data_IF_909905959267
#
_entry.id   IF_909905959267
#
_cell.length_a   1.000
_cell.length_b   1.000
_cell.length_c   1.000
_cell.angle_alpha   90.00
_cell.angle_beta   90.00
_cell.angle_gamma   90.00
#
_symmetry.space_group_name_H-M   'P 1'
#
loop_
_entity.id
_entity.type
_entity.pdbx_description
1 polymer ?
#
# COMPACT_ATOMS: atom_id res chain seq x y z
N UNK A 1 43.06 -27.78 -52.88
CA UNK A 1 42.90 -27.17 -51.62
C UNK A 1 43.91 -26.11 -51.31
N UNK A 2 43.05 -24.64 -51.91
CA UNK A 2 43.78 -23.50 -51.06
C UNK A 2 43.86 -23.42 -50.02
N UNK A 3 45.06 -23.59 -49.25
CA UNK A 3 45.01 -23.38 -47.13
C UNK A 3 44.85 -21.75 -47.80
N UNK A 4 43.89 -21.29 -46.22
CA UNK A 4 43.33 -20.20 -46.31
C UNK A 4 44.31 -20.01 -45.17
N UNK A 5 45.82 -19.57 -45.40
CA UNK A 5 46.47 -18.47 -44.78
C UNK A 5 46.05 -17.64 -43.92
N UNK A 6 45.31 -18.38 -43.09
CA UNK A 6 44.77 -16.83 -42.04
C UNK A 6 45.70 -15.86 -41.34
N UNK A 7 45.78 -14.77 -42.20
CA UNK A 7 47.04 -14.25 -41.52
C UNK A 7 46.71 -13.02 -40.00
N UNK A 8 47.28 -13.24 -38.78
CA UNK A 8 46.82 -12.23 -37.59
C UNK A 8 46.15 -11.27 -37.77
N UNK A 9 45.14 -10.32 -37.37
CA UNK A 9 44.89 -9.07 -37.41
C UNK A 9 45.74 -8.43 -37.12
N UNK A 10 47.02 -8.59 -36.13
CA UNK A 10 48.11 -7.40 -36.10
C UNK A 10 49.09 -7.58 -37.67
N UNK A 11 48.71 -8.62 -38.22
CA UNK A 11 49.75 -8.38 -39.83
C UNK A 11 49.30 -7.74 -40.42
N UNK A 12 47.84 -8.11 -40.87
CA UNK A 12 46.87 -7.47 -41.44
C UNK A 12 46.65 -5.91 -41.01
N UNK A 13 46.88 -5.71 -40.00
CA UNK A 13 46.97 -4.30 -39.60
C UNK A 13 48.19 -3.39 -40.11
N UNK A 14 49.28 -4.10 -40.19
CA UNK A 14 50.76 -3.38 -40.38
C UNK A 14 50.74 -3.65 -42.05
N UNK A 15 50.40 -4.83 -43.02
CA UNK A 15 50.19 -4.45 -44.18
C UNK A 15 49.29 -2.96 -44.65
N UNK A 16 48.39 -2.74 -43.67
CA UNK A 16 46.79 -1.89 -43.79
C UNK A 16 47.72 -0.53 -43.78
N UNK A 17 48.41 -0.53 -42.61
CA UNK A 17 48.95 1.02 -42.12
C UNK A 17 49.95 1.05 -43.00
N UNK A 18 50.90 0.41 -43.89
CA UNK A 18 51.75 0.23 -45.14
C UNK A 18 51.07 0.65 -46.49
N UNK A 19 50.02 0.67 -45.82
CA UNK A 19 49.37 1.22 -47.50
C UNK A 19 48.59 2.15 -47.48
N UNK A 20 48.61 2.80 -45.90
CA UNK A 20 48.15 4.22 -45.84
C UNK A 20 46.93 4.39 -45.15
N UNK A 21 46.37 3.22 -44.98
CA UNK A 21 44.58 2.71 -44.67
C UNK A 21 45.03 2.58 -43.01
N UNK A 22 43.56 2.79 -42.32
CA UNK A 22 43.23 2.92 -40.91
C UNK A 22 43.10 1.73 -40.28
N UNK A 23 44.07 1.01 -39.08
CA UNK A 23 44.05 0.04 -38.93
C UNK A 23 42.83 -0.99 -38.71
N UNK A 24 42.41 -2.20 -38.77
CA UNK A 24 41.44 -2.46 -38.06
C UNK A 24 40.91 -2.97 -36.58
N UNK A 25 40.09 -2.04 -36.06
CA UNK A 25 39.92 -2.67 -34.45
C UNK A 25 39.35 -3.58 -34.49
N UNK A 26 39.29 -4.14 -33.33
CA UNK A 26 38.07 -5.41 -33.00
C UNK A 26 36.96 -5.41 -32.13
N UNK A 27 36.53 -4.17 -32.51
CA UNK A 27 35.40 -3.06 -32.36
C UNK A 27 34.47 -3.61 -32.55
N UNK A 28 33.74 -5.05 -32.60
CA UNK A 28 32.42 -5.40 -33.11
C UNK A 28 31.43 -4.37 -32.48
N UNK A 29 31.44 -3.64 -33.38
CA UNK A 29 30.15 -2.44 -33.03
C UNK A 29 29.48 -2.91 -32.03
N UNK A 30 28.96 -2.04 -30.86
CA UNK A 30 28.36 -2.61 -30.38
C UNK A 30 26.68 -2.82 -30.80
N UNK A 31 26.37 -4.24 -30.98
CA UNK A 31 25.46 -4.82 -31.23
C UNK A 31 24.24 -4.93 -30.47
N UNK A 32 24.63 -4.49 -29.16
CA UNK A 32 23.94 -5.17 -27.62
C UNK A 32 23.00 -4.13 -27.42
N UNK A 33 22.83 -2.39 -27.97
CA UNK A 33 22.86 -0.90 -27.67
C UNK A 33 20.61 -1.30 -28.27
N UNK A 34 20.22 -1.10 -29.01
CA UNK A 34 19.84 -1.60 -29.81
C UNK A 34 18.64 -2.71 -29.15
N UNK A 35 18.95 -3.71 -29.02
CA UNK A 35 18.29 -4.74 -28.69
C UNK A 35 17.76 -4.83 -27.10
N UNK A 36 18.79 -4.48 -26.47
CA UNK A 36 18.63 -4.21 -25.31
C UNK A 36 17.13 -2.77 -25.77
N UNK A 37 17.90 -1.82 -25.69
CA UNK A 37 16.61 -0.84 -25.91
C UNK A 37 15.06 -0.96 -26.77
N UNK A 38 15.17 -1.59 -27.80
CA UNK A 38 13.94 -2.58 -28.11
C UNK A 38 13.04 -3.38 -26.81
N UNK A 39 13.82 -4.24 -26.59
CA UNK A 39 13.37 -4.80 -25.24
C UNK A 39 12.86 -4.29 -23.98
N UNK A 40 13.32 -3.14 -23.82
CA UNK A 40 12.83 -2.10 -23.06
C UNK A 40 11.70 -1.25 -23.17
N UNK A 41 11.79 -0.90 -24.30
CA UNK A 41 10.48 -0.08 -25.17
C UNK A 41 9.39 -1.36 -25.15
N UNK A 42 9.37 -2.58 -25.81
CA UNK A 42 8.44 -3.58 -25.42
C UNK A 42 8.27 -3.79 -23.73
N UNK A 43 8.34 -4.16 -22.98
CA UNK A 43 8.71 -4.11 -21.43
C UNK A 43 7.64 -2.88 -20.78
N UNK A 44 8.11 -1.75 -21.18
CA UNK A 44 7.16 -0.55 -21.01
C UNK A 44 5.88 -0.11 -21.40
N UNK A 45 5.73 -0.81 -22.74
CA UNK A 45 4.14 -0.74 -23.49
C UNK A 45 3.28 -1.72 -22.79
N UNK A 46 4.41 -2.90 -22.60
CA UNK A 46 3.52 -3.70 -21.46
C UNK A 46 2.96 -3.13 -20.29
N UNK A 47 3.67 -2.50 -19.88
CA UNK A 47 3.57 -2.04 -18.43
C UNK A 47 2.22 -1.28 -18.60
N UNK A 48 2.53 -0.08 -19.52
CA UNK A 48 1.59 0.81 -20.02
C UNK A 48 0.09 0.20 -19.97
N UNK A 49 0.46 -0.47 -20.70
CA UNK A 49 -1.26 -1.46 -21.46
C UNK A 49 -1.66 -2.13 -20.04
N UNK A 50 -0.92 -2.91 -18.88
CA UNK A 50 -1.23 -3.31 -17.56
C UNK A 50 -1.90 -2.21 -16.99
N UNK A 51 -0.93 -0.95 -16.64
CA UNK A 51 -1.52 -0.07 -15.81
C UNK A 51 -3.29 0.43 -16.29
N UNK A 52 -2.67 0.47 -17.69
CA UNK A 52 -4.50 1.45 -18.07
C UNK A 52 -5.53 0.35 -18.31
N UNK A 53 -5.17 -0.86 -18.38
CA UNK A 53 -6.52 -1.66 -18.08
C UNK A 53 -6.72 -1.64 -16.65
N UNK A 54 -5.45 -1.42 -15.82
CA UNK A 54 -5.74 -1.89 -14.15
C UNK A 54 -6.92 -0.25 -14.02
N UNK A 55 -6.27 0.47 -14.36
CA UNK A 55 -6.82 1.92 -14.30
C UNK A 55 -8.00 2.01 -14.56
N UNK A 56 -8.94 1.64 -16.10
CA UNK A 56 -9.95 1.29 -16.43
C UNK A 56 -10.77 0.34 -15.59
N UNK A 57 -10.47 -0.89 -14.61
CA UNK A 57 -11.13 -1.58 -13.86
C UNK A 57 -11.89 -1.03 -12.61
N UNK A 58 -10.52 -0.08 -12.31
CA UNK A 58 -10.74 0.92 -11.25
C UNK A 58 -11.83 1.86 -11.11
N UNK A 59 -12.05 2.46 -12.92
CA UNK A 59 -13.18 3.63 -13.20
C UNK A 59 -13.98 2.78 -13.12
N UNK A 60 -14.36 1.58 -13.89
CA UNK A 60 -15.60 0.89 -14.23
C UNK A 60 -16.25 0.84 -12.49
N UNK A 61 -15.36 0.28 -11.16
CA UNK A 61 -15.77 -0.08 -9.91
C UNK A 61 -16.06 1.17 -9.35
N UNK A 62 -15.71 2.07 -9.40
CA UNK A 62 -16.17 3.22 -8.64
C UNK A 62 -17.62 4.04 -9.59
N UNK A 63 -17.56 3.75 -10.79
CA UNK A 63 -18.92 4.24 -11.50
C UNK A 63 -19.79 3.45 -11.07
N UNK A 64 -20.07 1.83 -11.11
CA UNK A 64 -20.86 1.05 -10.05
C UNK A 64 -21.40 1.15 -8.74
N UNK A 65 -19.97 1.79 -7.84
CA UNK A 65 -20.17 2.52 -6.74
C UNK A 65 -20.56 3.28 -6.57
N UNK A 66 -20.96 4.54 -7.28
CA UNK A 66 -21.84 5.52 -7.58
C UNK A 66 -22.57 5.00 -7.97
N UNK A 67 -23.21 4.21 -8.89
CA UNK A 67 -24.55 4.33 -9.58
C UNK A 67 -25.70 3.13 -8.36
N UNK A 68 -24.93 2.28 -7.73
CA UNK A 68 -25.63 1.33 -6.55
C UNK A 68 -25.68 3.07 -5.59
N UNK A 69 -24.72 3.58 -5.07
CA UNK A 69 -25.38 4.58 -4.11
C UNK A 69 -26.38 5.87 -4.84
N UNK A 70 -25.90 5.95 -6.09
CA UNK A 70 -27.24 6.71 -6.32
C UNK A 70 -28.93 6.16 -6.69
N UNK A 71 -28.92 4.60 -6.78
CA UNK A 71 -29.92 3.79 -6.68
C UNK A 71 -30.32 4.15 -5.00
N UNK A 72 -29.43 4.58 -3.84
CA UNK A 72 -30.34 4.31 -2.24
C UNK A 72 -30.55 5.60 -2.10
N UNK A 73 -30.55 6.63 -2.96
CA UNK A 73 -30.86 8.31 -2.68
C UNK A 73 -32.20 8.79 -3.71
N UNK A 74 -32.84 6.99 -3.59
CA UNK A 74 -34.42 7.56 -4.37
C UNK A 74 -35.49 7.43 -2.60
N UNK A 75 -36.72 7.98 -2.78
CA UNK A 75 -37.31 7.51 -1.91
C UNK A 75 -37.31 6.11 -1.03
N UNK A 76 -36.97 5.70 -0.29
CA UNK A 76 -36.90 4.29 0.30
C UNK A 76 -38.63 3.98 0.29
N UNK A 77 -38.68 2.96 0.12
CA UNK A 77 -39.64 1.89 0.87
C UNK A 77 -40.77 2.83 2.37
N UNK A 78 -40.34 3.04 2.91
CA UNK A 78 -40.60 3.80 4.16
C UNK A 78 -40.47 5.16 4.45
N UNK A 79 -40.00 5.97 3.15
CA UNK A 79 -40.34 7.35 2.64
C UNK A 79 -41.84 7.67 1.98
N UNK A 80 -42.31 6.15 1.52
CA UNK A 80 -43.38 6.69 0.73
C UNK A 80 -44.65 6.35 1.44
N UNK A 81 -44.56 7.54 2.69
CA UNK A 81 -45.84 7.89 3.58
C UNK A 81 -46.87 8.70 2.98
N UNK A 82 -48.15 8.12 2.27
CA UNK A 82 -49.11 8.59 2.06
C UNK A 82 -49.43 10.36 1.85
N UNK A 83 -49.30 10.59 0.11
CA UNK A 83 -49.48 12.16 0.35
C UNK A 83 -51.48 12.21 -0.58
N UNK A 84 -51.79 11.91 1.05
CA UNK A 84 -53.48 12.38 0.60
C UNK A 84 -54.05 13.03 1.52
N UNK A 85 -53.57 14.68 1.63
CA UNK A 85 -54.43 15.89 1.97
C UNK A 85 -53.17 16.61 2.90
N UNK A 86 -52.37 17.54 2.43
CA UNK A 86 -52.09 18.37 3.41
C UNK A 86 -52.70 19.42 4.00
N UNK A 87 -52.95 19.08 4.95
CA UNK A 87 -53.65 20.03 5.87
C UNK A 87 -52.28 20.92 6.97
N UNK A 88 -52.31 22.10 7.22
CA UNK A 88 -51.42 22.99 7.73
C UNK A 88 -51.04 22.07 9.09
N UNK A 89 -52.30 21.83 9.62
CA UNK A 89 -52.20 20.97 10.86
C UNK A 89 -51.46 19.67 10.90
N UNK A 90 -51.68 19.08 9.93
CA UNK A 90 -50.80 18.11 9.35
C UNK A 90 -49.36 17.95 9.91
N UNK A 91 -48.89 19.14 8.74
CA UNK A 91 -47.59 19.26 8.02
C UNK A 91 -47.00 20.00 9.83
N UNK A 92 -47.88 20.80 10.08
CA UNK A 92 -46.73 20.83 12.05
C UNK A 92 -46.26 19.91 12.75
N UNK A 93 -47.53 18.80 12.84
CA UNK A 93 -47.15 17.79 13.57
C UNK A 93 -46.17 16.48 13.11
N UNK A 94 -45.73 16.64 11.47
CA UNK A 94 -45.48 15.87 10.97
C UNK A 94 -43.74 15.90 10.97
N UNK A 95 -43.68 17.92 10.83
CA UNK A 95 -42.66 18.46 11.51
C UNK A 95 -42.02 18.23 12.70
N UNK A 96 -43.10 18.28 13.97
CA UNK A 96 -42.21 17.76 15.07
C UNK A 96 -42.18 16.26 15.08
N UNK A 97 -42.75 15.93 14.82
CA UNK A 97 -42.46 14.36 14.94
C UNK A 97 -40.84 13.93 14.30
N UNK A 98 -40.79 14.97 13.20
CA UNK A 98 -39.51 14.67 12.14
C UNK A 98 -38.26 15.52 13.06
N UNK A 99 -38.46 16.54 13.62
CA UNK A 99 -37.52 16.89 14.47
C UNK A 99 -37.36 16.14 15.61
N UNK A 100 -37.98 15.31 16.53
CA UNK A 100 -38.13 14.17 17.33
C UNK A 100 -37.05 13.22 17.08
N UNK A 101 -37.75 12.51 15.85
CA UNK A 101 -37.28 10.97 15.03
C UNK A 101 -35.15 11.63 14.94
N UNK A 102 -35.08 13.13 14.32
CA UNK A 102 -34.00 13.34 13.92
C UNK A 102 -32.84 14.03 15.39
N UNK A 103 -33.65 13.94 16.51
CA UNK A 103 -33.11 14.11 17.46
C UNK A 103 -32.64 12.98 18.34
N UNK A 104 -33.70 12.19 18.04
CA UNK A 104 -33.81 10.77 18.92
C UNK A 104 -32.31 10.01 18.09
N UNK A 105 -32.54 9.89 16.37
CA UNK A 105 -31.21 9.42 15.78
C UNK A 105 -29.99 10.03 16.19
N UNK A 106 -29.61 11.50 16.58
CA UNK A 106 -28.39 12.26 16.70
C UNK A 106 -28.17 11.42 18.29
N UNK A 107 -28.95 11.09 19.37
CA UNK A 107 -28.93 11.13 20.54
C UNK A 107 -28.13 9.39 20.82
N UNK A 108 -29.44 8.62 19.94
CA UNK A 108 -28.35 6.96 19.63
C UNK A 108 -27.44 7.17 18.80
N UNK A 109 -26.58 8.32 18.29
CA UNK A 109 -25.44 7.48 17.07
C UNK A 109 -24.85 8.41 18.17
N UNK A 110 -24.40 9.47 19.30
CA UNK A 110 -24.03 10.15 20.06
C UNK A 110 -23.88 8.94 21.54
N UNK A 111 -24.75 8.06 21.76
CA UNK A 111 -24.87 6.87 22.65
C UNK A 111 -24.03 6.02 21.94
N UNK A 112 -24.28 5.43 20.80
CA UNK A 112 -23.17 4.35 20.27
C UNK A 112 -21.81 5.23 20.33
N UNK A 113 -21.65 6.03 19.94
CA UNK A 113 -20.13 6.42 19.64
C UNK A 113 -19.54 6.39 21.06
N UNK A 114 -20.40 6.79 22.32
CA UNK A 114 -19.71 6.83 23.92
C UNK A 114 -20.20 5.53 24.51
N UNK A 115 -20.54 4.54 23.60
CA UNK A 115 -20.52 3.07 24.04
C UNK A 115 -19.63 2.24 23.21
N UNK A 116 -18.81 2.94 22.06
CA UNK A 116 -17.72 1.96 21.86
C UNK A 116 -16.65 3.07 22.13
N UNK A 117 -16.69 4.25 22.73
CA UNK A 117 -15.79 5.11 23.19
C UNK A 117 -15.42 4.72 25.01
N UNK A 118 -16.48 3.95 25.42
CA UNK A 118 -16.43 3.32 26.96
C UNK A 118 -16.14 2.20 26.58
N UNK A 119 -15.99 1.55 25.61
CA UNK A 119 -15.70 -0.41 25.50
C UNK A 119 -14.77 -0.05 26.01
N UNK A 120 -14.48 -0.56 27.10
CA UNK A 120 -13.39 -0.71 28.22
C UNK A 120 -13.01 -2.16 26.93
N UNK A 121 -11.51 -1.13 26.41
CA UNK A 121 -10.18 -2.80 25.99
C UNK A 121 -10.14 -3.28 26.98
N UNK A 122 -10.21 -4.55 26.63
CA UNK A 122 -10.26 -6.04 27.87
C UNK A 122 -9.15 -6.44 27.50
N UNK A 123 -8.67 -7.96 28.33
CA UNK A 123 -7.64 -8.70 27.93
C UNK A 123 -8.09 -9.44 26.08
N UNK A 124 -9.59 -9.75 26.39
CA UNK A 124 -9.58 -10.63 24.97
C UNK A 124 -9.12 -9.99 23.76
N UNK A 125 -9.07 -8.20 23.94
CA UNK A 125 -8.75 -7.36 22.75
C UNK A 125 -7.32 -7.42 22.59
N UNK A 126 -6.53 -8.15 23.75
CA UNK A 126 -5.37 -8.41 23.48
C UNK A 126 -4.62 -9.73 22.50
N UNK A 127 -5.98 -10.29 22.55
CA UNK A 127 -5.19 -12.22 22.22
C UNK A 127 -5.04 -11.81 20.57
N UNK A 128 -3.86 -12.34 20.39
CA UNK A 128 -2.88 -12.54 19.19
C UNK A 128 -2.28 -11.87 18.76
N UNK A 129 -1.62 -10.12 19.40
CA UNK A 129 -0.38 -9.36 19.66
C UNK A 129 0.63 -9.67 20.12
N UNK A 130 1.21 -10.01 19.23
CA UNK A 130 2.89 -10.39 19.28
C UNK A 130 3.81 -9.91 19.96
N UNK A 131 4.16 -10.08 21.11
CA UNK A 131 5.49 -9.14 22.53
C UNK A 131 6.67 -9.76 21.37
N UNK A 132 7.39 -8.09 21.10
CA UNK A 132 8.48 -8.07 20.83
C UNK A 132 9.84 -9.00 21.51
N UNK A 133 9.67 -8.81 22.72
CA UNK A 133 11.00 -8.75 24.37
C UNK A 133 10.48 -10.09 24.34
N UNK A 134 11.84 -11.07 25.07
CA UNK A 134 11.52 -11.91 25.50
C UNK A 134 10.93 -12.37 26.57
N UNK A 135 10.33 -13.52 27.30
CA UNK A 135 9.72 -13.72 28.27
C UNK A 135 10.97 -13.42 29.55
N UNK A 136 11.53 -13.87 29.23
CA UNK A 136 13.20 -14.28 30.36
C UNK A 136 13.45 -12.84 31.08
N UNK A 137 13.57 -11.76 29.81
CA UNK A 137 13.69 -10.22 30.44
C UNK A 137 12.69 -9.48 31.36
N UNK A 138 10.79 -10.28 31.06
CA UNK A 138 9.99 -9.48 31.43
C UNK A 138 10.02 -10.40 32.94
N UNK A 139 10.84 -9.86 33.89
CA UNK A 139 10.78 -10.40 35.25
C UNK A 139 9.67 -10.58 36.16
N UNK A 140 9.09 -12.01 36.44
CA UNK A 140 7.90 -12.15 37.22
C UNK A 140 8.02 -11.24 38.07
N UNK A 141 7.09 -10.05 38.11
CA UNK A 141 6.17 -9.38 39.55
C UNK A 141 6.95 -7.71 39.11
N UNK A 142 7.52 -8.12 37.79
CA UNK A 142 7.06 -6.25 37.54
C UNK A 142 6.72 -6.18 36.51
N UNK A 143 5.25 -4.66 36.77
CA UNK A 143 4.49 -4.64 35.38
C UNK A 143 5.12 -3.46 34.79
N UNK A 144 5.30 -3.84 33.77
CA UNK A 144 5.71 -3.53 32.76
C UNK A 144 4.58 -2.62 31.39
N UNK A 145 4.68 -1.20 31.14
CA UNK A 145 3.38 -0.88 29.95
C UNK A 145 4.01 -1.05 29.15
N UNK A 146 3.53 -1.75 27.93
CA UNK A 146 3.70 -2.12 26.78
C UNK A 146 3.00 -0.82 25.86
N UNK A 147 3.89 -0.99 24.44
CA UNK A 147 2.85 0.28 23.51
C UNK A 147 3.34 -0.46 22.10
N UNK A 148 2.30 0.06 21.34
CA UNK A 148 2.40 -0.30 20.11
C UNK A 148 3.54 -0.13 19.04
N UNK A 149 4.73 -1.08 18.81
CA UNK A 149 5.89 -0.38 17.70
C UNK A 149 5.51 0.09 16.22
N UNK A 150 6.27 1.13 16.44
CA UNK A 150 6.02 1.58 15.20
C UNK A 150 6.12 0.65 13.57
N UNK A 151 5.76 0.73 12.69
CA UNK A 151 5.47 0.01 12.07
C UNK A 151 4.52 1.08 10.46
N UNK A 152 5.80 0.38 9.52
CA UNK A 152 5.39 0.83 7.67
C UNK A 152 3.78 0.30 7.55
N UNK A 153 2.76 0.80 7.21
CA UNK A 153 1.48 1.06 7.17
C UNK A 153 1.53 -0.06 5.84
N UNK A 154 2.62 -0.02 4.92
CA UNK A 154 2.35 -0.24 3.42
C UNK A 154 2.78 -2.02 3.44
N UNK A 155 3.78 -2.32 4.52
CA UNK A 155 4.58 -3.71 4.80
C UNK A 155 3.67 -4.68 4.94
N UNK A 156 2.52 -4.38 5.48
CA UNK A 156 1.32 -5.63 6.05
C UNK A 156 2.08 -6.37 6.93
N UNK A 157 2.74 -5.57 7.82
CA UNK A 157 3.39 -6.80 9.16
C UNK A 157 2.69 -6.87 10.10
N UNK A 158 2.55 -7.60 10.78
CA UNK A 158 1.48 -7.82 11.97
C UNK A 158 2.25 -6.44 13.44
N UNK A 159 1.24 -6.38 14.04
CA UNK A 159 1.29 -5.60 14.92
C UNK A 159 1.89 -6.44 16.61
N UNK A 160 2.92 -5.82 16.71
CA UNK A 160 4.29 -5.78 17.52
C UNK A 160 4.23 -5.13 19.08
N UNK A 161 3.74 -5.46 20.00
CA UNK A 161 3.79 -5.10 21.45
C UNK A 161 5.11 -4.41 21.74
N UNK A 162 5.88 -3.38 22.12
CA UNK A 162 7.36 -3.40 22.99
C UNK A 162 7.15 -2.71 23.54
N UNK A 163 7.87 -2.66 25.18
CA UNK A 163 8.27 -1.61 26.05
C UNK A 163 9.64 -0.68 25.60
N UNK A 164 9.44 0.25 25.58
CA UNK A 164 10.17 1.80 24.99
C UNK A 164 11.29 1.46 25.75
N UNK A 165 11.42 1.65 27.13
CA UNK A 165 13.08 1.28 27.94
C UNK A 165 14.11 0.28 27.15
N UNK A 166 12.74 -0.92 27.57
CA UNK A 166 13.98 -2.51 27.30
C UNK A 166 14.34 -2.09 25.56
N UNK A 167 13.56 -1.53 24.52
CA UNK A 167 13.51 -1.20 23.18
C UNK A 167 15.00 -0.36 23.10
N UNK A 168 15.38 0.45 23.83
CA UNK A 168 16.34 1.50 23.76
C UNK A 168 17.17 0.42 24.21
N UNK A 169 17.03 -0.14 25.83
CA UNK A 169 18.57 -0.93 26.25
C UNK A 169 18.99 -1.99 25.00
N UNK A 170 18.17 -2.40 24.64
CA UNK A 170 18.85 -3.69 23.68
C UNK A 170 19.36 -2.87 22.72
N UNK A 171 18.87 -1.99 21.59
CA UNK A 171 19.64 -0.63 20.55
C UNK A 171 20.84 -0.75 21.17
N UNK A 172 20.83 -0.08 22.32
CA UNK A 172 21.96 1.05 23.10
C UNK A 172 23.22 -0.64 23.06
N UNK A 173 23.20 -1.47 23.83
CA UNK A 173 23.68 -3.30 23.86
C UNK A 173 24.36 -3.30 22.48
N UNK A 174 23.28 -3.70 21.37
CA UNK A 174 24.15 -4.05 20.22
C UNK A 174 24.85 -2.66 19.58
N UNK A 175 24.56 -1.83 19.44
CA UNK A 175 25.42 -0.46 19.12
C UNK A 175 26.94 -0.62 20.03
N UNK A 176 27.01 -0.72 21.34
CA UNK A 176 27.84 -1.11 22.35
C UNK A 176 28.35 -2.63 21.67
N UNK A 177 28.07 -3.60 21.35
CA UNK A 177 28.53 -5.06 21.50
C UNK A 177 29.24 -4.67 19.79
N UNK A 178 28.69 -3.96 18.39
CA UNK A 178 29.32 -3.64 17.03
C UNK A 178 29.73 -2.59 16.70
N UNK A 179 30.56 -2.19 18.29
CA UNK A 179 32.02 -1.11 18.18
C UNK A 179 32.97 -1.97 19.27
N UNK A 180 32.48 -2.75 19.72
CA UNK A 180 33.32 -3.89 20.41
C UNK A 180 33.92 -4.84 19.94
N UNK A 181 33.22 -5.14 18.99
CA UNK A 181 33.75 -5.82 17.75
C UNK A 181 34.37 -5.39 16.77
#
# INVERSE_FOLDING_TARGET
MSMEESISLEETNKIRISLGLKPLTDDKAPANDKDQEAEKNYANRKKAEEDDRRKGEIAKNIANHMLNNGLIFGATLGDAEEDVTMDAKNWIKKSKKKEKELAAKRQAELESMDKMAQATYDERDLEGLKVRHDMDKLNEGEDRILTLKDSRILDNEEDELQNIDMAEEEEDNKRHELKTK
#
